data_IF_532371401735
#
_entry.id   IF_532371401735
#
_cell.length_a   1.000
_cell.length_b   1.000
_cell.length_c   1.000
_cell.angle_alpha   90.00
_cell.angle_beta   90.00
_cell.angle_gamma   90.00
#
_symmetry.space_group_name_H-M   'P 1'
#
loop_
_entity.id
_entity.type
_entity.pdbx_description
1 polymer ?
#
# COMPACT_ATOMS: atom_id res chain seq x y z
N UNK A 1 25.92 -0.60 -9.52
CA UNK A 1 24.97 -1.19 -9.26
C UNK A 1 24.71 -2.07 -7.84
N UNK A 2 25.50 -2.90 -7.64
CA UNK A 2 26.19 -3.81 -6.79
C UNK A 2 26.03 -3.10 -5.46
N UNK A 3 26.88 -1.37 -5.51
CA UNK A 3 26.99 -0.94 -4.65
C UNK A 3 25.65 0.00 -3.67
N UNK A 4 25.03 0.02 -5.14
CA UNK A 4 23.51 1.21 -4.12
C UNK A 4 23.10 -0.01 -3.35
N UNK A 5 22.59 -0.94 -3.72
CA UNK A 5 22.00 -2.08 -3.31
C UNK A 5 22.45 -2.68 -1.78
N UNK A 6 23.94 -2.57 -2.07
CA UNK A 6 24.76 -2.62 -0.65
C UNK A 6 24.42 -1.58 0.28
N UNK A 7 24.74 -0.04 -0.17
CA UNK A 7 24.62 0.92 0.82
C UNK A 7 23.05 0.97 1.32
N UNK A 8 22.11 0.67 0.28
CA UNK A 8 20.59 0.65 1.06
C UNK A 8 20.68 -0.66 2.08
N UNK A 9 21.25 -1.72 2.06
CA UNK A 9 20.94 -2.47 3.18
C UNK A 9 21.61 -2.03 4.20
N UNK A 10 23.01 -1.44 4.27
CA UNK A 10 23.19 -0.88 5.28
C UNK A 10 22.55 0.32 6.46
N UNK A 11 21.69 1.11 5.36
CA UNK A 11 21.06 2.14 5.91
C UNK A 11 19.69 1.53 6.19
N UNK A 12 19.09 -0.05 6.05
CA UNK A 12 18.13 -0.14 6.46
C UNK A 12 18.78 -0.94 7.61
N UNK A 13 19.78 -1.54 8.37
CA UNK A 13 20.51 -2.05 9.12
C UNK A 13 20.99 -0.63 10.38
N UNK A 14 21.21 0.29 9.71
CA UNK A 14 21.89 1.41 10.46
C UNK A 14 20.74 2.32 11.19
N UNK A 15 19.76 2.71 10.26
CA UNK A 15 18.62 3.89 10.44
C UNK A 15 17.58 3.16 10.96
N UNK A 16 17.06 2.29 12.35
CA UNK A 16 15.74 1.26 12.59
C UNK A 16 14.44 2.42 12.46
N UNK A 17 13.47 2.21 11.97
CA UNK A 17 12.03 2.94 12.71
C UNK A 17 12.31 3.45 14.28
N UNK A 18 12.46 5.15 14.69
CA UNK A 18 12.32 5.02 15.91
C UNK A 18 11.31 5.45 16.81
N UNK A 19 10.44 5.29 15.52
CA UNK A 19 9.15 5.45 16.16
C UNK A 19 7.95 4.23 15.66
N UNK A 20 6.96 3.00 16.15
CA UNK A 20 5.69 1.99 15.95
C UNK A 20 4.45 3.63 16.04
N UNK A 21 4.46 4.63 16.26
CA UNK A 21 3.22 5.11 16.39
C UNK A 21 2.48 5.95 15.14
N UNK A 22 3.24 5.41 14.34
CA UNK A 22 2.73 5.78 12.60
C UNK A 22 1.96 4.50 12.56
N UNK A 23 -0.23 4.73 12.32
CA UNK A 23 -0.15 3.23 11.99
C UNK A 23 -0.78 2.32 13.41
N UNK A 24 -0.60 1.44 13.04
CA UNK A 24 -1.03 0.42 14.04
C UNK A 24 0.25 -0.44 14.53
N UNK A 25 1.18 -0.10 14.05
CA UNK A 25 2.14 -1.37 14.21
C UNK A 25 2.46 -1.20 15.88
N UNK A 26 2.04 -0.79 16.90
CA UNK A 26 2.10 -1.22 18.46
C UNK A 26 0.81 -1.65 18.37
N UNK A 27 0.17 -1.87 18.11
CA UNK A 27 -1.31 -2.60 18.04
C UNK A 27 -0.71 -4.23 17.68
N UNK A 28 -0.62 -4.45 16.42
CA UNK A 28 -0.15 -5.63 15.72
C UNK A 28 1.12 -6.03 16.48
N UNK A 29 2.05 -5.09 17.13
CA UNK A 29 3.21 -6.15 18.36
C UNK A 29 2.53 -6.70 19.16
N UNK A 30 1.55 -6.30 20.09
CA UNK A 30 0.37 -6.51 21.24
C UNK A 30 0.04 -7.68 20.64
N UNK A 31 -1.29 -7.25 19.79
CA UNK A 31 -1.84 -8.71 19.34
C UNK A 31 -1.09 -9.97 19.49
N UNK A 32 0.43 -9.84 18.36
CA UNK A 32 1.48 -11.06 18.11
C UNK A 32 2.11 -10.99 19.50
N UNK A 33 2.22 -10.34 20.84
CA UNK A 33 2.38 -10.59 22.00
C UNK A 33 1.29 -11.73 22.77
N UNK A 34 0.44 -11.06 22.69
CA UNK A 34 -0.72 -11.34 23.66
C UNK A 34 -1.80 -12.90 23.20
N UNK A 35 -1.04 -12.99 21.79
CA UNK A 35 -1.27 -14.75 20.87
C UNK A 35 -3.01 -14.28 20.99
N UNK A 36 -3.66 -13.36 20.92
CA UNK A 36 -4.66 -13.08 20.61
C UNK A 36 -5.31 -13.62 18.77
N UNK A 37 -5.52 -14.77 18.63
CA UNK A 37 -5.44 -14.97 17.13
C UNK A 37 -6.82 -15.20 17.05
N UNK A 38 -7.75 -15.96 18.00
CA UNK A 38 -8.68 -16.58 17.62
C UNK A 38 -10.19 -15.27 17.76
N UNK A 39 -9.93 -13.78 17.84
CA UNK A 39 -10.72 -13.05 18.49
C UNK A 39 -10.89 -11.95 18.21
N UNK A 40 -9.73 -11.34 17.06
CA UNK A 40 -9.60 -10.05 16.24
C UNK A 40 -10.34 -9.74 15.29
N UNK A 41 -11.52 -8.65 14.69
CA UNK A 41 -11.69 -8.66 13.47
C UNK A 41 -10.90 -8.02 12.91
N UNK A 42 -9.29 -7.35 13.11
CA UNK A 42 -8.46 -6.93 11.84
C UNK A 42 -7.41 -8.17 11.45
N UNK A 43 -7.76 -9.31 11.39
CA UNK A 43 -7.52 -10.74 10.99
C UNK A 43 -8.63 -10.66 9.65
N UNK A 44 -9.43 -10.26 9.63
CA UNK A 44 -10.17 -10.34 8.31
C UNK A 44 -9.39 -9.95 7.28
N UNK A 45 -8.06 -9.27 7.13
CA UNK A 45 -7.97 -8.55 5.71
C UNK A 45 -6.32 -9.20 5.73
N UNK A 46 -5.58 -9.48 6.52
CA UNK A 46 -4.27 -10.38 6.44
C UNK A 46 -3.78 -11.22 7.25
N UNK A 47 -4.96 -12.51 6.88
CA UNK A 47 -4.84 -13.68 7.66
C UNK A 47 -3.72 -14.54 7.51
N UNK A 48 -3.71 -14.82 6.66
CA UNK A 48 -2.36 -15.76 6.08
C UNK A 48 -1.01 -14.91 6.84
N UNK A 49 -0.54 -13.49 6.79
CA UNK A 49 0.26 -13.35 6.98
C UNK A 49 0.87 -13.07 8.35
N UNK A 50 -0.38 -13.16 9.31
CA UNK A 50 -0.50 -13.02 10.77
C UNK A 50 -0.33 -14.32 11.13
N UNK A 51 -0.89 -15.18 10.68
CA UNK A 51 -0.56 -16.54 10.50
C UNK A 51 0.91 -17.07 10.42
N UNK A 52 1.36 -16.61 9.48
CA UNK A 52 3.02 -16.51 8.78
C UNK A 52 3.91 -16.17 10.04
N UNK A 53 3.49 -14.78 10.72
CA UNK A 53 4.15 -14.16 12.16
C UNK A 53 3.79 -15.18 13.31
N UNK A 54 3.10 -15.59 13.77
CA UNK A 54 2.83 -16.48 14.42
C UNK A 54 3.52 -17.85 14.49
N UNK A 55 3.65 -18.23 13.73
CA UNK A 55 4.57 -19.58 13.32
C UNK A 55 5.91 -19.32 13.21
N UNK A 56 6.57 -18.39 13.03
CA UNK A 56 7.58 -17.58 13.09
C UNK A 56 8.04 -17.17 14.68
N UNK A 57 7.41 -17.21 15.38
CA UNK A 57 7.06 -16.80 16.94
C UNK A 57 7.29 -18.07 17.24
N UNK A 58 6.60 -19.33 17.17
CA UNK A 58 6.82 -20.44 17.82
C UNK A 58 8.09 -21.13 17.37
N UNK A 59 8.35 -20.77 16.35
CA UNK A 59 9.78 -21.81 16.15
C UNK A 59 11.22 -20.76 16.33
N UNK A 60 11.13 -19.51 16.66
CA UNK A 60 12.25 -18.37 16.87
C UNK A 60 12.25 -18.10 18.21
N UNK A 61 13.82 -17.94 18.82
CA UNK A 61 14.69 -17.19 19.56
C UNK A 61 14.48 -16.13 19.87
N UNK A 62 13.41 -15.44 18.85
CA UNK A 62 13.33 -13.70 18.16
C UNK A 62 12.45 -13.64 19.44
N UNK A 63 12.64 -12.25 19.81
CA UNK A 63 11.81 -11.38 20.96
C UNK A 63 10.66 -11.17 20.03
N UNK A 64 9.29 -11.56 20.49
CA UNK A 64 7.74 -11.25 19.29
C UNK A 64 7.64 -9.82 19.02
N UNK A 65 8.42 -8.40 19.76
CA UNK A 65 8.40 -7.27 19.77
C UNK A 65 9.84 -7.09 17.95
N UNK A 66 10.32 -7.82 18.04
CA UNK A 66 11.21 -7.86 16.69
C UNK A 66 11.00 -8.68 15.63
N UNK A 67 10.16 -9.53 15.61
CA UNK A 67 9.99 -10.78 14.24
C UNK A 67 9.31 -9.28 13.67
N UNK A 68 7.99 -8.23 13.46
CA UNK A 68 8.10 -7.31 12.80
C UNK A 68 9.32 -6.57 11.84
N UNK A 69 9.81 -5.91 12.91
CA UNK A 69 10.86 -4.94 12.23
C UNK A 69 12.06 -6.25 11.34
N UNK A 70 12.11 -7.27 11.54
CA UNK A 70 12.89 -8.96 11.03
C UNK A 70 12.25 -8.98 9.82
N UNK A 71 10.89 -8.88 9.78
CA UNK A 71 10.23 -9.80 8.40
C UNK A 71 9.89 -8.57 7.37
N UNK A 72 10.20 -6.82 7.96
CA UNK A 72 10.07 -6.02 7.41
C UNK A 72 11.76 -6.14 6.47
N UNK A 73 12.49 -6.15 7.41
CA UNK A 73 14.14 -5.69 6.51
C UNK A 73 14.48 -6.98 5.99
N UNK A 74 13.91 -8.12 5.83
CA UNK A 74 14.07 -9.01 4.82
C UNK A 74 13.11 -8.60 3.75
N UNK A 75 11.86 -8.55 3.56
CA UNK A 75 11.16 -8.01 2.73
C UNK A 75 11.82 -6.40 2.08
N UNK A 76 12.41 -5.82 2.56
CA UNK A 76 13.47 -4.59 2.10
C UNK A 76 14.68 -5.59 1.27
N UNK A 77 15.40 -6.73 1.92
CA UNK A 77 16.24 -7.28 1.11
C UNK A 77 16.14 -7.52 -0.20
N UNK A 78 14.47 -8.89 -0.04
CA UNK A 78 13.90 -9.30 -1.01
C UNK A 78 13.92 -7.89 -2.20
N UNK A 79 12.89 -7.29 -1.78
CA UNK A 79 12.79 -5.99 -2.73
C UNK A 79 13.91 -5.37 -3.66
N UNK A 80 15.09 -4.84 -2.78
CA UNK A 80 16.17 -4.51 -3.66
C UNK A 80 16.78 -5.61 -4.61
N UNK A 81 16.92 -6.98 -4.25
CA UNK A 81 17.16 -8.00 -5.65
C UNK A 81 16.28 -8.20 -6.62
N UNK A 82 14.97 -8.07 -6.27
CA UNK A 82 14.00 -7.99 -7.21
C UNK A 82 13.96 -6.83 -8.22
N UNK A 83 14.79 -5.50 -7.50
CA UNK A 83 14.76 -4.44 -8.24
C UNK A 83 15.40 -4.29 -9.60
N UNK A 84 17.36 -4.94 -9.40
CA UNK A 84 18.09 -5.35 -10.44
C UNK A 84 16.86 -6.13 -11.42
N UNK A 85 16.66 -7.51 -11.01
CA UNK A 85 15.72 -8.13 -12.10
C UNK A 85 14.72 -6.96 -12.58
N UNK A 86 14.11 -6.08 -11.96
CA UNK A 86 13.31 -5.21 -12.20
C UNK A 86 13.83 -4.18 -13.63
N UNK A 87 14.55 -3.38 -13.15
CA UNK A 87 15.60 -2.66 -13.98
C UNK A 87 15.87 -3.42 -15.25
N UNK A 88 16.06 -4.61 -15.32
CA UNK A 88 16.57 -5.71 -16.39
C UNK A 88 15.33 -5.51 -17.42
N UNK A 89 14.57 -5.31 -17.12
CA UNK A 89 13.18 -6.38 -17.69
C UNK A 89 12.20 -5.09 -17.99
N UNK A 90 11.87 -4.02 -17.36
CA UNK A 90 11.79 -2.88 -17.77
C UNK A 90 12.22 -1.41 -18.19
N UNK A 91 13.39 -1.33 -17.98
CA UNK A 91 14.15 -0.31 -18.62
C UNK A 91 14.07 -0.48 -19.72
N UNK A 92 13.63 0.60 -20.92
CA UNK A 92 13.80 0.83 -21.90
C UNK A 92 15.42 0.19 -23.32
N UNK A 93 16.24 0.71 -22.06
CA UNK A 93 17.86 0.04 -22.82
C UNK A 93 18.77 -0.29 -21.76
N UNK A 94 19.20 -0.56 -21.86
CA UNK A 94 20.57 -1.08 -20.90
C UNK A 94 21.21 -0.33 -19.59
N UNK A 95 21.40 0.71 -20.21
CA UNK A 95 22.11 2.20 -19.59
C UNK A 95 20.93 2.77 -18.72
N UNK A 96 20.05 2.75 -18.46
CA UNK A 96 18.67 3.19 -17.84
C UNK A 96 18.45 2.09 -16.86
N UNK A 97 19.08 1.06 -16.76
CA UNK A 97 18.48 0.09 -15.39
C UNK A 97 18.61 0.70 -14.20
N UNK A 98 19.79 1.55 -14.25
CA UNK A 98 20.29 2.22 -13.27
C UNK A 98 19.64 3.34 -12.19
N UNK A 99 18.94 3.88 -13.32
CA UNK A 99 18.28 5.03 -12.78
C UNK A 99 16.53 4.47 -12.53
N UNK A 100 16.12 3.50 -13.29
CA UNK A 100 15.35 2.81 -12.97
C UNK A 100 14.71 1.89 -11.37
N UNK A 101 16.16 1.28 -11.21
CA UNK A 101 16.06 0.71 -9.67
C UNK A 101 16.71 1.98 -8.62
N UNK A 102 17.21 3.30 -9.42
CA UNK A 102 17.56 4.35 -8.16
C UNK A 102 15.82 5.00 -7.95
N UNK A 103 14.84 5.06 -8.92
CA UNK A 103 13.64 5.48 -8.93
C UNK A 103 13.13 4.43 -8.26
N UNK A 104 13.07 3.02 -7.97
CA UNK A 104 12.38 1.83 -7.10
C UNK A 104 12.66 1.86 -5.82
N UNK A 105 14.32 2.43 -5.05
CA UNK A 105 15.03 2.72 -4.34
C UNK A 105 14.96 4.08 -4.00
N UNK A 106 14.06 4.92 -4.18
CA UNK A 106 13.99 6.55 -3.53
C UNK A 106 12.70 6.39 -3.31
N UNK A 107 11.67 6.34 -2.80
CA UNK A 107 10.27 6.26 -2.92
C UNK A 107 9.90 6.05 -1.41
N UNK A 108 8.56 6.60 -0.94
CA UNK A 108 8.20 7.33 0.61
C UNK A 108 7.98 5.40 1.20
N UNK A 109 7.66 4.41 0.23
CA UNK A 109 7.12 2.94 1.06
C UNK A 109 8.73 2.37 0.70
N UNK A 110 10.00 2.99 0.87
CA UNK A 110 11.29 2.15 1.13
C UNK A 110 11.22 2.20 2.53
N UNK A 111 10.63 3.73 3.28
CA UNK A 111 11.03 3.60 4.54
C UNK A 111 10.25 2.33 5.15
N UNK A 112 9.24 1.94 4.65
CA UNK A 112 8.44 0.07 5.56
C UNK A 112 9.91 -0.92 5.76
N UNK A 113 10.61 -0.51 4.80
CA UNK A 113 12.07 -1.94 5.19
C UNK A 113 12.92 -1.65 5.88
N UNK A 114 12.87 -0.16 7.08
CA UNK A 114 13.57 0.08 7.87
C UNK A 114 13.07 -0.43 9.02
N UNK A 115 12.44 -1.73 9.32
CA UNK A 115 11.93 -2.54 10.41
C UNK A 115 10.94 -2.27 11.20
N UNK A 116 9.93 -1.17 9.56
CA UNK A 116 8.64 -0.67 10.37
C UNK A 116 7.47 -2.11 10.51
N UNK A 117 7.03 -1.69 11.56
CA UNK A 117 5.99 -2.58 12.43
C UNK A 117 4.47 -2.94 11.76
N UNK A 118 4.39 -3.25 10.18
CA UNK A 118 3.36 -3.23 9.73
C UNK A 118 3.29 -4.49 8.99
N UNK A 119 1.92 -5.06 8.55
CA UNK A 119 1.74 -6.08 7.50
C UNK A 119 2.37 -5.81 6.18
N UNK A 120 2.15 -4.41 5.47
CA UNK A 120 2.57 -4.22 3.96
C UNK A 120 4.26 -4.60 3.73
N UNK A 121 5.12 -4.68 4.34
CA UNK A 121 6.49 -4.36 3.99
C UNK A 121 6.90 -5.82 3.08
N UNK A 122 5.99 -6.90 3.19
CA UNK A 122 6.28 -8.54 2.52
C UNK A 122 5.28 -7.94 1.21
N UNK A 123 4.30 -7.55 0.69
CA UNK A 123 3.48 -6.55 -0.45
C UNK A 123 4.33 -6.21 -1.41
N UNK A 124 5.32 -5.47 -0.97
CA UNK A 124 5.88 -4.61 -2.20
C UNK A 124 7.00 -5.79 -2.81
N UNK A 125 7.77 -6.16 -2.17
CA UNK A 125 8.75 -7.80 -3.06
C UNK A 125 7.26 -8.58 -3.79
N UNK A 126 6.91 -8.80 -3.31
CA UNK A 126 5.77 -9.64 -3.93
C UNK A 126 4.91 -9.31 -4.93
N UNK A 127 4.33 -7.93 -4.79
CA UNK A 127 3.96 -7.21 -5.98
C UNK A 127 5.00 -6.81 -7.49
N UNK A 128 6.23 -6.45 -7.15
CA UNK A 128 6.90 -6.12 -7.63
C UNK A 128 7.68 -7.63 -8.62
N UNK A 129 7.50 -8.34 -7.78
CA UNK A 129 7.63 -10.18 -8.27
C UNK A 129 7.05 -10.55 -9.07
N UNK A 130 5.14 -10.03 -8.93
CA UNK A 130 4.28 -10.35 -9.64
C UNK A 130 4.27 -9.12 -10.96
N UNK A 131 5.01 -8.77 -11.06
CA UNK A 131 5.12 -6.92 -12.16
C UNK A 131 6.26 -7.97 -13.19
N UNK A 132 7.36 -8.53 -12.64
CA UNK A 132 8.58 -9.18 -13.16
C UNK A 132 7.53 -10.61 -14.54
N UNK A 133 6.64 -11.36 -13.57
CA UNK A 133 6.33 -12.34 -13.65
C UNK A 133 4.88 -12.14 -14.92
N UNK A 134 4.22 -11.10 -14.72
CA UNK A 134 3.52 -10.89 -15.85
C UNK A 134 3.85 -10.38 -17.15
N UNK A 135 4.94 -9.50 -16.72
CA UNK A 135 5.83 -9.35 -17.75
C UNK A 135 6.42 -10.14 -19.30
N UNK A 136 6.88 -11.05 -17.98
CA UNK A 136 7.64 -12.14 -18.64
C UNK A 136 6.60 -13.21 -19.40
N UNK A 137 5.06 -13.54 -18.92
CA UNK A 137 4.30 -14.23 -19.60
C UNK A 137 3.35 -13.63 -20.28
N UNK A 138 3.48 -12.53 -20.55
CA UNK A 138 3.01 -11.64 -21.40
C UNK A 138 4.12 -11.90 -22.46
N UNK A 139 5.22 -11.32 -22.55
CA UNK A 139 6.58 -11.73 -23.92
C UNK A 139 6.64 -13.12 -23.95
N UNK A 140 6.07 -14.47 -23.52
CA UNK A 140 6.37 -15.60 -24.07
C UNK A 140 6.88 -16.39 -23.02
N UNK A 141 8.11 -15.95 -21.95
CA UNK A 141 9.05 -16.23 -21.73
C UNK A 141 8.90 -17.22 -20.40
N UNK A 142 7.68 -17.30 -19.81
CA UNK A 142 6.72 -18.04 -18.81
C UNK A 142 5.62 -18.16 -18.64
N UNK A 143 4.94 -19.22 -18.40
CA UNK A 143 3.90 -19.67 -18.22
C UNK A 143 2.89 -18.47 -17.30
N UNK A 144 1.81 -18.28 -17.51
CA UNK A 144 0.39 -17.29 -17.10
C UNK A 144 0.02 -17.79 -15.96
N UNK A 145 0.16 -19.00 -15.12
CA UNK A 145 -0.07 -19.77 -13.83
C UNK A 145 0.92 -19.28 -12.62
N UNK A 146 2.52 -18.84 -13.35
CA UNK A 146 3.07 -18.23 -12.45
C UNK A 146 2.63 -16.91 -11.28
N UNK A 147 2.34 -15.82 -12.59
CA UNK A 147 1.75 -14.25 -12.33
C UNK A 147 0.50 -14.82 -11.32
N UNK A 148 -0.26 -15.85 -11.59
CA UNK A 148 -1.33 -16.41 -11.40
C UNK A 148 -1.35 -16.89 -9.82
N UNK A 149 -0.58 -17.76 -9.60
CA UNK A 149 -0.14 -18.63 -8.31
C UNK A 149 0.43 -17.37 -7.25
N UNK A 150 1.10 -16.81 -7.60
CA UNK A 150 2.13 -15.53 -7.13
C UNK A 150 0.67 -14.34 -6.39
N UNK A 151 0.09 -14.56 -7.25
CA UNK A 151 -1.75 -13.02 -6.90
C UNK A 151 -2.17 -13.51 -5.97
N UNK A 152 -2.66 -15.02 -6.39
CA UNK A 152 -3.49 -15.80 -5.08
C UNK A 152 -2.91 -16.40 -3.84
N UNK A 153 -1.77 -16.82 -4.03
CA UNK A 153 -0.53 -16.53 -2.63
C UNK A 153 -0.84 -14.85 -1.78
N UNK A 154 -0.65 -14.17 -2.35
CA UNK A 154 -0.92 -12.37 -1.85
C UNK A 154 -1.58 -12.00 -1.64
N UNK A 155 -3.39 -12.33 -1.85
CA UNK A 155 -4.58 -12.02 -1.57
C UNK A 155 -4.66 -12.26 -0.11
N UNK A 156 -4.10 -13.61 0.54
CA UNK A 156 -4.87 -13.82 1.87
C UNK A 156 -3.78 -13.52 2.43
N UNK A 157 -2.55 -12.86 2.50
CA UNK A 157 -1.67 -11.81 3.09
C UNK A 157 -2.18 -10.33 3.25
N UNK A 158 -3.01 -9.63 2.42
CA UNK A 158 -3.76 -8.73 2.00
C UNK A 158 -4.80 -8.57 1.12
N UNK A 159 -6.00 -8.80 1.42
CA UNK A 159 -6.95 -8.74 0.28
C UNK A 159 -7.31 -7.71 -0.70
N UNK A 160 -6.78 -6.46 -0.58
CA UNK A 160 -6.37 -5.62 -1.16
C UNK A 160 -5.34 -5.49 -3.00
N UNK A 161 -5.14 -6.50 -2.31
CA UNK A 161 -3.68 -7.32 -3.04
C UNK A 161 -4.67 -7.76 -4.87
N UNK A 162 -6.13 -8.21 -4.36
CA UNK A 162 -6.81 -8.52 -5.47
C UNK A 162 -7.04 -7.40 -6.56
N UNK A 163 -6.89 -6.31 -5.84
CA UNK A 163 -7.25 -5.04 -7.13
C UNK A 163 -6.10 -5.05 -8.37
N UNK A 164 -4.98 -6.47 -8.40
CA UNK A 164 -3.95 -6.67 -9.23
C UNK A 164 -4.59 -7.55 -10.03
N UNK A 165 -5.93 -7.69 -10.09
CA UNK A 165 -6.32 -9.10 -10.53
C UNK A 165 -6.55 -8.75 -12.51
N UNK A 166 -6.91 -7.27 -12.45
CA UNK A 166 -6.83 -6.69 -13.67
C UNK A 166 -5.57 -6.92 -15.11
N UNK A 167 -4.92 -7.04 -14.13
CA UNK A 167 -3.47 -6.79 -15.00
C UNK A 167 -2.70 -8.22 -15.55
N UNK A 168 -3.30 -9.69 -14.72
CA UNK A 168 -3.57 -10.67 -15.22
C UNK A 168 -4.16 -11.11 -16.19
N UNK A 169 -5.62 -10.28 -16.03
CA UNK A 169 -6.69 -10.73 -17.03
C UNK A 169 -5.90 -10.09 -18.66
N UNK A 170 -5.18 -9.16 -18.31
CA UNK A 170 -4.66 -8.48 -19.87
C UNK A 170 -3.61 -9.51 -20.20
N UNK A 171 -2.97 -9.57 -19.20
CA UNK A 171 -1.66 -10.73 -19.60
C UNK A 171 -2.47 -12.21 -20.06
N UNK A 172 -3.60 -12.89 -19.78
CA UNK A 172 -4.04 -13.84 -20.52
C UNK A 172 -4.65 -13.25 -22.02
N UNK A 173 -5.64 -11.93 -21.82
CA UNK A 173 -5.56 -11.83 -23.33
C UNK A 173 -4.83 -11.64 -24.18
N UNK A 174 -3.58 -10.76 -23.96
CA UNK A 174 -2.34 -10.56 -25.05
C UNK A 174 -2.03 -11.91 -25.39
N UNK A 175 -1.53 -13.00 -24.71
CA UNK A 175 -1.82 -14.51 -24.91
C UNK A 175 -2.53 -15.51 -25.46
N UNK A 176 -3.87 -14.92 -26.14
CA UNK A 176 -4.73 -15.08 -27.06
C UNK A 176 -4.09 -15.52 -28.61
N UNK A 177 -2.98 -14.72 -29.17
CA UNK A 177 -2.69 -14.69 -30.23
C UNK A 177 -1.70 -15.48 -30.46
N UNK A 178 -1.62 -16.85 -29.40
CA UNK A 178 -1.25 -17.93 -29.58
C UNK A 178 -1.71 -18.94 -30.07
N UNK A 179 -1.14 -20.26 -30.31
CA UNK A 179 -1.95 -21.15 -30.91
C UNK A 179 -3.20 -21.78 -29.49
N UNK A 180 -4.22 -22.46 -30.38
CA UNK A 180 -5.26 -22.70 -29.26
C UNK A 180 -4.92 -23.47 -28.26
N UNK A 181 -3.91 -24.32 -27.84
CA UNK A 181 -3.41 -25.03 -26.87
C UNK A 181 -2.87 -24.09 -25.32
N UNK A 182 -2.27 -22.70 -25.90
CA UNK A 182 -1.59 -21.98 -25.57
C UNK A 182 -2.59 -20.93 -24.88
N UNK A 183 -3.38 -20.86 -25.28
CA UNK A 183 -4.69 -19.70 -24.90
C UNK A 183 -5.99 -20.07 -23.93
N UNK A 184 -5.98 -21.85 -23.95
CA UNK A 184 -7.06 -22.66 -23.32
C UNK A 184 -5.97 -22.81 -22.09
N UNK A 185 -4.71 -22.74 -21.91
CA UNK A 185 -3.92 -22.93 -20.79
C UNK A 185 -4.00 -21.63 -20.23
N UNK A 186 -4.09 -20.51 -20.60
CA UNK A 186 -3.85 -19.47 -20.15
C UNK A 186 -4.83 -18.63 -19.90
N UNK A 187 -6.11 -19.03 -20.00
CA UNK A 187 -7.55 -18.93 -19.57
C UNK A 187 -7.62 -19.57 -18.21
N UNK A 188 -7.30 -21.46 -17.88
CA UNK A 188 -7.01 -22.17 -17.05
C UNK A 188 -6.60 -21.43 -15.80
N UNK A 189 -5.17 -21.18 -16.32
CA UNK A 189 -4.38 -20.56 -15.16
C UNK A 189 -4.96 -19.22 -14.49
N UNK A 190 -5.82 -18.60 -15.25
CA UNK A 190 -7.07 -17.49 -14.22
C UNK A 190 -7.45 -18.32 -12.64
N UNK A 191 -7.86 -19.77 -13.12
CA UNK A 191 -8.04 -20.74 -11.98
C UNK A 191 -7.34 -20.87 -10.36
N UNK A 192 -5.97 -20.53 -11.03
CA UNK A 192 -4.68 -20.87 -9.88
C UNK A 192 -4.63 -19.64 -8.89
N UNK A 193 -5.54 -18.53 -9.28
CA UNK A 193 -5.27 -17.69 -8.53
C UNK A 193 -6.82 -17.86 -7.05
N UNK A 194 -7.96 -17.93 -7.65
CA UNK A 194 -8.94 -18.79 -6.57
C UNK A 194 -8.30 -19.98 -5.69
N UNK A 195 -7.80 -20.88 -6.39
CA UNK A 195 -7.36 -22.06 -6.18
C UNK A 195 -6.45 -22.09 -4.77
N UNK A 196 -5.43 -21.42 -5.16
CA UNK A 196 -4.05 -21.13 -4.22
C UNK A 196 -5.05 -20.00 -3.43
N UNK A 197 -5.53 -19.26 -3.60
CA UNK A 197 -6.59 -18.60 -2.22
C UNK A 197 -6.76 -19.33 -1.45
N UNK A 198 -8.01 -20.33 -2.00
CA UNK A 198 -8.90 -21.16 -1.11
C UNK A 198 -7.69 -22.11 -0.30
N UNK A 199 -7.15 -22.44 -1.15
CA UNK A 199 -5.67 -23.27 -0.24
C UNK A 199 -4.80 -22.78 0.68
N UNK A 200 -4.68 -21.46 0.76
CA UNK A 200 -3.81 -21.01 1.40
C UNK A 200 -4.96 -20.45 2.75
N UNK A 201 -5.99 -19.97 2.79
CA UNK A 201 -7.20 -20.21 3.71
C UNK A 201 -7.40 -21.14 4.53
N UNK A 202 -7.94 -22.02 3.83
CA UNK A 202 -8.09 -23.39 4.10
C UNK A 202 -6.87 -24.16 4.88
N UNK A 203 -5.64 -24.01 4.37
CA UNK A 203 -4.20 -24.38 5.57
C UNK A 203 -4.14 -24.09 6.73
N UNK A 204 -4.95 -22.71 7.20
CA UNK A 204 -4.94 -22.02 8.06
C UNK A 204 -6.28 -21.99 9.13
N UNK A 205 -7.11 -23.10 8.42
CA UNK A 205 -8.44 -22.94 9.12
C UNK A 205 -9.30 -21.78 8.91
N UNK A 206 -9.10 -20.94 8.14
CA UNK A 206 -10.28 -20.32 7.61
C UNK A 206 -10.70 -20.20 6.45
N UNK A 207 -12.52 -20.31 6.42
CA UNK A 207 -13.85 -20.60 5.34
C UNK A 207 -13.34 -19.28 4.39
N UNK A 208 -12.97 -19.77 3.24
CA UNK A 208 -13.30 -18.31 1.97
C UNK A 208 -14.46 -17.63 2.32
N UNK A 209 -15.35 -18.48 2.79
CA UNK A 209 -17.05 -17.64 2.84
C UNK A 209 -17.35 -16.87 3.93
N UNK A 210 -16.47 -16.95 4.86
CA UNK A 210 -16.79 -16.14 6.01
C UNK A 210 -15.74 -14.80 5.68
N UNK A 211 -15.44 -14.58 4.66
CA UNK A 211 -14.24 -12.92 4.47
C UNK A 211 -15.85 -11.67 4.31
N UNK A 212 -16.07 -12.03 3.16
CA UNK A 212 -16.89 -11.15 2.26
C UNK A 212 -17.93 -10.20 2.90
N UNK A 213 -18.20 -11.15 4.11
CA UNK A 213 -19.20 -9.87 5.12
C UNK A 213 -18.65 -8.94 5.93
N UNK A 214 -17.40 -9.65 6.43
CA UNK A 214 -16.07 -7.90 7.22
C UNK A 214 -15.26 -6.97 6.61
N UNK A 215 -15.81 -7.61 5.14
CA UNK A 215 -14.15 -6.66 4.11
C UNK A 215 -15.21 -5.76 3.21
N UNK A 216 -17.05 -5.99 2.89
CA UNK A 216 -17.47 -4.69 2.38
C UNK A 216 -18.55 -4.02 3.48
N UNK A 217 -18.22 -3.63 4.59
CA UNK A 217 -19.03 -2.94 5.24
C UNK A 217 -18.17 -1.53 5.51
N UNK A 218 -19.22 -0.59 5.21
CA UNK A 218 -18.86 1.03 5.29
C UNK A 218 -17.36 1.30 4.96
N UNK A 219 -16.33 0.72 4.13
CA UNK A 219 -15.27 1.78 3.74
C UNK A 219 -14.98 2.14 2.65
N UNK A 220 -16.43 2.59 2.25
CA UNK A 220 -16.21 3.50 1.04
C UNK A 220 -17.03 4.41 1.66
N UNK A 221 -15.78 6.11 1.08
CA UNK A 221 -16.21 7.21 1.03
C UNK A 221 -17.36 7.75 0.39
N UNK A 222 -18.29 8.36 0.93
CA UNK A 222 -20.28 8.84 0.55
C UNK A 222 -19.84 9.93 -1.32
N UNK A 223 -20.22 9.63 -2.22
CA UNK A 223 -19.69 10.55 -3.15
C UNK A 223 -19.87 11.96 -2.98
N UNK A 224 -21.25 12.55 -2.32
CA UNK A 224 -21.40 14.37 -2.32
C UNK A 224 -21.67 14.56 -1.17
N UNK A 225 -21.78 14.30 -0.16
CA UNK A 225 -22.35 14.39 1.86
C UNK A 225 -21.52 13.70 2.44
N UNK A 226 -20.35 14.37 3.45
CA UNK A 226 -19.97 13.24 4.42
C UNK A 226 -20.85 12.52 5.44
N UNK A 227 -20.87 11.21 5.17
CA UNK A 227 -21.73 10.53 5.89
C UNK A 227 -21.78 10.71 7.60
N UNK A 228 -22.56 10.23 8.71
CA UNK A 228 -22.76 10.08 9.90
C UNK A 228 -21.29 9.33 10.00
N UNK A 229 -20.96 9.75 11.08
CA UNK A 229 -19.82 9.10 11.67
C UNK A 229 -18.44 9.44 11.60
N UNK A 230 -17.48 8.46 11.16
CA UNK A 230 -15.94 8.47 10.82
C UNK A 230 -15.62 9.04 9.39
N UNK A 231 -16.54 9.38 8.67
CA UNK A 231 -16.49 9.92 7.34
C UNK A 231 -15.59 11.39 7.29
N UNK A 232 -14.42 11.69 7.54
CA UNK A 232 -14.10 12.69 7.76
C UNK A 232 -14.49 14.00 6.85
N UNK A 233 -14.85 13.35 4.91
CA UNK A 233 -15.15 14.05 3.98
C UNK A 233 -15.95 12.95 2.86
N UNK A 234 -16.02 13.27 1.93
CA UNK A 234 -16.85 12.78 0.58
C UNK A 234 -16.03 12.66 -0.42
N UNK A 235 -16.12 11.62 -1.10
CA UNK A 235 -15.15 11.75 -2.47
C UNK A 235 -14.71 12.68 -3.34
N UNK A 236 -15.70 13.40 -3.70
CA UNK A 236 -15.51 14.83 -4.47
C UNK A 236 -14.79 16.07 -3.16
N UNK A 237 -14.45 15.66 -1.87
CA UNK A 237 -14.07 17.17 -1.63
C UNK A 237 -12.93 17.35 -1.75
N UNK A 238 -12.20 18.99 -1.68
CA UNK A 238 -11.21 19.46 -1.69
C UNK A 238 -10.39 18.91 -1.07
N UNK A 239 -10.70 18.71 0.23
CA UNK A 239 -9.94 17.75 1.55
C UNK A 239 -9.68 16.62 0.87
N UNK A 240 -10.30 15.78 0.54
CA UNK A 240 -9.96 14.49 -0.39
C UNK A 240 -9.02 14.76 -1.05
N UNK A 241 -9.01 15.57 -1.83
CA UNK A 241 -8.05 15.39 -2.93
C UNK A 241 -6.93 16.05 -2.40
N UNK A 242 -6.91 16.81 -1.84
CA UNK A 242 -5.72 17.43 -0.98
C UNK A 242 -4.62 16.06 -0.05
N UNK A 243 -5.65 15.48 0.74
CA UNK A 243 -5.11 14.40 1.21
C UNK A 243 -4.56 13.64 0.03
N UNK A 244 -5.18 13.04 -0.49
CA UNK A 244 -4.92 11.78 -1.55
C UNK A 244 -3.25 12.46 -2.42
N UNK A 245 -3.61 14.22 -2.49
CA UNK A 245 -2.23 14.15 -3.71
C UNK A 245 -0.63 14.17 -2.52
N UNK A 246 -1.51 14.47 -0.99
CA UNK A 246 0.06 14.75 -0.52
C UNK A 246 0.31 13.14 0.27
N UNK A 247 -0.54 12.03 -0.10
CA UNK A 247 -0.31 10.62 -0.14
C UNK A 247 0.68 10.18 -1.16
N UNK A 248 0.26 10.35 -2.31
CA UNK A 248 0.85 10.12 -3.56
C UNK A 248 2.52 10.96 -3.73
N UNK A 249 2.53 12.60 -2.99
CA UNK A 249 3.74 12.98 -3.20
C UNK A 249 4.23 12.15 -1.96
N UNK A 250 3.94 11.87 -0.72
CA UNK A 250 4.49 10.71 0.10
C UNK A 250 5.48 10.28 -0.46
N UNK A 251 4.13 9.05 -0.92
CA UNK A 251 4.85 8.02 -0.92
C UNK A 251 5.61 7.60 -2.65
N UNK A 252 4.82 7.94 -3.39
CA UNK A 252 5.53 8.42 -4.96
C UNK A 252 5.81 9.49 -5.59
N UNK A 253 6.74 10.30 -5.44
CA UNK A 253 7.37 11.64 -5.42
C UNK A 253 7.67 11.60 -7.41
N UNK A 254 8.47 10.41 -7.32
CA UNK A 254 8.84 10.30 -8.65
C UNK A 254 7.56 10.28 -9.90
N UNK A 255 6.31 10.11 -9.51
CA UNK A 255 5.12 10.05 -10.59
C UNK A 255 4.33 11.35 -10.04
N UNK A 256 4.62 12.27 -9.36
CA UNK A 256 3.45 13.44 -8.61
C UNK A 256 4.89 14.31 -10.27
N UNK A 257 6.34 14.31 -9.92
CA UNK A 257 7.21 14.94 -10.51
C UNK A 257 6.90 14.87 -11.69
N UNK A 258 7.10 13.64 -12.53
CA UNK A 258 7.04 12.99 -13.46
C UNK A 258 5.37 13.11 -14.28
N UNK A 259 4.41 13.48 -13.70
CA UNK A 259 3.27 13.63 -14.43
C UNK A 259 2.87 14.43 -15.77
N UNK A 260 3.74 16.12 -15.81
CA UNK A 260 3.57 16.74 -16.64
C UNK A 260 4.51 15.88 -17.72
N UNK A 261 5.59 15.31 -17.21
CA UNK A 261 6.32 15.17 -18.70
C UNK A 261 5.31 13.70 -19.55
N UNK A 262 5.20 13.09 -18.65
CA UNK A 262 4.35 12.14 -19.11
C UNK A 262 3.17 12.45 -20.10
N UNK A 263 2.49 13.21 -19.42
CA UNK A 263 0.63 13.88 -20.17
C UNK A 263 0.95 14.36 -21.45
N UNK A 264 2.97 15.05 -21.51
CA UNK A 264 3.21 15.98 -22.65
C UNK A 264 3.81 15.78 -23.32
N UNK A 265 4.40 14.22 -22.73
CA UNK A 265 5.93 13.79 -23.84
C UNK A 265 5.45 12.43 -24.70
N UNK A 266 4.83 11.69 -24.17
CA UNK A 266 4.12 10.01 -24.37
C UNK A 266 3.16 10.10 -25.35
N UNK A 267 3.53 10.04 -26.78
CA UNK A 267 2.86 9.78 -27.99
C UNK A 267 2.40 8.67 -28.03
N UNK A 268 3.24 7.45 -28.14
CA UNK A 268 2.81 5.80 -27.85
C UNK A 268 3.15 5.16 -26.46
N UNK A 269 2.10 4.56 -26.32
CA UNK A 269 1.93 3.35 -25.47
C UNK A 269 2.30 2.23 -26.08
N UNK A 270 2.78 1.09 -25.23
CA UNK A 270 3.32 0.04 -25.83
C UNK A 270 2.21 -1.09 -24.82
N UNK A 271 2.40 -2.57 -24.93
CA UNK A 271 1.88 -3.25 -24.33
C UNK A 271 2.12 -3.63 -22.66
N UNK A 272 3.56 -2.92 -22.28
CA UNK A 272 3.86 -2.87 -21.54
C UNK A 272 3.44 -1.81 -20.32
N UNK A 273 2.99 -0.57 -20.99
CA UNK A 273 2.84 0.58 -20.41
C UNK A 273 1.51 0.35 -19.89
N UNK A 274 0.15 -0.60 -20.80
CA UNK A 274 -0.56 -0.81 -20.91
C UNK A 274 -1.10 -2.05 -19.66
N UNK A 275 -0.03 -2.87 -19.41
CA UNK A 275 0.09 -3.82 -18.05
C UNK A 275 0.65 -3.08 -17.11
N UNK A 276 1.25 -1.71 -16.70
CA UNK A 276 1.79 -1.56 -15.73
C UNK A 276 0.47 -0.33 -15.66
N UNK A 277 -0.22 0.20 -16.24
CA UNK A 277 -1.68 1.13 -16.07
C UNK A 277 -2.48 0.07 -15.39
N UNK A 278 -2.72 -1.09 -15.71
CA UNK A 278 -3.72 -1.94 -15.67
C UNK A 278 -3.45 -2.85 -14.26
N UNK A 279 -2.19 -2.72 -13.93
CA UNK A 279 -1.69 -2.80 -12.52
C UNK A 279 -1.53 -1.49 -11.38
N UNK A 280 -1.79 -1.14 -11.99
CA UNK A 280 -2.14 0.77 -11.29
C UNK A 280 -2.96 1.45 -11.09
N UNK A 281 -3.90 1.33 -12.19
CA UNK A 281 -5.21 1.81 -11.82
C UNK A 281 -6.21 1.28 -10.89
N UNK A 282 -6.70 0.12 -10.79
CA UNK A 282 -7.44 -0.03 -9.58
C UNK A 282 -6.72 -0.06 -8.45
N UNK A 283 -5.57 0.02 -8.05
CA UNK A 283 -5.47 0.25 -6.48
C UNK A 283 -5.32 1.56 -6.03
N UNK A 284 -5.31 2.44 -7.22
CA UNK A 284 -5.41 4.05 -7.18
C UNK A 284 -6.30 4.17 -6.97
N UNK A 285 -7.28 3.42 -7.52
CA UNK A 285 -8.75 3.95 -7.86
C UNK A 285 -9.67 3.38 -5.99
N UNK A 286 -8.95 2.35 -5.85
CA UNK A 286 -9.22 2.14 -4.07
C UNK A 286 -8.67 3.36 -3.08
N UNK A 287 -7.74 3.62 -3.53
CA UNK A 287 -6.90 5.23 -2.73
C UNK A 287 -7.73 6.12 -2.55
N UNK A 288 -8.85 6.28 -4.20
CA UNK A 288 -9.75 7.27 -4.00
C UNK A 288 -10.63 7.09 -3.55
N UNK A 289 -11.05 5.87 -3.46
CA UNK A 289 -12.56 5.52 -3.20
C UNK A 289 -12.86 5.14 -1.57
N UNK A 290 -11.45 4.79 -1.08
CA UNK A 290 -11.56 3.98 0.41
C UNK A 290 -11.42 5.26 1.52
N UNK A 291 -12.20 4.68 2.69
CA UNK A 291 -12.32 5.75 4.07
C UNK A 291 -11.14 5.32 4.27
N UNK A 292 -10.03 6.31 4.82
CA UNK A 292 -9.17 6.14 5.58
C UNK A 292 -9.60 5.94 7.30
N UNK A 293 -9.93 4.73 7.92
CA UNK A 293 -10.37 4.99 9.18
C UNK A 293 -10.01 5.28 10.17
N UNK A 294 -8.56 5.46 10.23
CA UNK A 294 -7.62 6.27 10.96
C UNK A 294 -7.01 7.49 10.48
N UNK A 295 -7.57 8.03 9.30
CA UNK A 295 -7.27 8.96 8.46
C UNK A 295 -6.07 8.61 7.71
N UNK A 296 -5.85 9.41 5.99
CA UNK A 296 -4.90 9.29 5.69
C UNK A 296 -3.31 9.19 5.95
N UNK A 297 -2.94 10.11 6.30
CA UNK A 297 -1.54 9.82 7.19
C UNK A 297 -0.95 8.98 8.08
N UNK A 298 -2.19 8.25 8.51
CA UNK A 298 -2.03 7.10 9.59
C UNK A 298 -1.74 5.64 8.84
N UNK A 299 -2.60 5.86 7.46
CA UNK A 299 -3.22 4.68 6.73
C UNK A 299 -2.06 4.67 5.58
N UNK A 300 -1.10 5.90 5.72
CA UNK A 300 0.05 5.87 4.44
C UNK A 300 0.60 4.98 3.89
N UNK A 301 0.45 3.66 4.56
CA UNK A 301 1.71 2.53 4.52
C UNK A 301 0.33 1.51 3.30
N UNK A 302 -1.17 1.29 3.56
CA UNK A 302 -2.15 0.93 2.40
C UNK A 302 -2.18 1.29 1.58
N UNK A 303 -2.02 2.79 1.52
CA UNK A 303 -1.92 4.01 0.44
C UNK A 303 -0.94 3.63 -0.19
N UNK A 304 0.40 2.78 0.03
CA UNK A 304 1.28 3.38 -0.81
C UNK A 304 1.40 1.90 -1.80
N UNK A 305 0.18 1.00 -1.57
CA UNK A 305 0.07 -0.02 -2.41
C UNK A 305 0.55 0.07 -4.03
N UNK A 306 0.14 1.23 -4.11
CA UNK A 306 -0.25 1.27 -5.89
C UNK A 306 1.07 2.09 -6.72
N UNK A 307 2.29 2.25 -5.38
CA UNK A 307 3.62 2.66 -5.96
C UNK A 307 4.16 2.02 -6.49
N UNK A 308 4.16 0.48 -6.62
CA UNK A 308 5.34 0.05 -7.61
C UNK A 308 5.42 -0.12 -8.95
N UNK A 309 3.73 -0.33 -9.25
CA UNK A 309 3.11 -0.35 -11.03
C UNK A 309 3.36 0.97 -11.62
N UNK A 310 2.66 2.32 -10.33
CA UNK A 310 3.37 3.52 -10.67
C UNK A 310 4.38 4.11 -11.10
N UNK A 311 5.34 3.68 -10.42
CA UNK A 311 7.20 3.88 -10.48
C UNK A 311 7.68 3.21 -11.89
N UNK A 312 7.03 1.98 -12.14
CA UNK A 312 7.81 1.42 -13.62
C UNK A 312 6.92 2.13 -14.45
N UNK A 313 5.72 2.53 -14.18
CA UNK A 313 5.40 3.24 -15.08
C UNK A 313 5.93 4.59 -15.77
N UNK A 314 6.24 5.33 -14.66
CA UNK A 314 6.47 6.81 -14.57
C UNK A 314 7.99 6.98 -14.79
N UNK A 315 8.94 5.75 -14.40
CA UNK A 315 10.28 5.77 -14.55
C UNK A 315 10.90 5.61 -15.88
N UNK A 316 9.82 4.39 -16.50
CA UNK A 316 10.13 3.81 -18.19
C UNK A 316 9.57 5.16 -18.66
N UNK A 317 8.68 5.58 -18.65
CA UNK A 317 8.24 6.41 -19.53
C UNK A 317 9.27 7.80 -19.44
N UNK A 318 9.71 8.22 -18.32
CA UNK A 318 10.41 9.37 -18.06
C UNK A 318 11.91 8.87 -18.94
N UNK A 319 12.10 7.96 -18.95
CA UNK A 319 13.66 7.25 -19.20
C UNK A 319 13.62 7.63 -20.91
N UNK A 320 12.35 7.24 -21.54
CA UNK A 320 11.80 7.08 -23.31
C UNK A 320 11.49 8.71 -23.62
N UNK A 321 11.37 9.47 -22.57
CA UNK A 321 10.98 11.01 -23.29
C UNK A 321 12.66 12.06 -23.32
N UNK A 322 12.92 11.75 -21.71
CA UNK A 322 13.95 12.71 -20.98
C UNK A 322 15.17 12.17 -21.72
N UNK A 323 16.39 13.11 -22.15
CA UNK A 323 17.90 13.12 -22.68
C UNK A 323 18.40 12.35 -21.34
N UNK A 324 19.49 12.26 -21.59
CA UNK A 324 20.54 11.31 -20.23
C UNK A 324 20.44 12.79 -19.73
N UNK A 325 20.99 13.87 -19.71
CA UNK A 325 21.61 14.75 -18.94
C UNK A 325 20.11 15.51 -17.87
N UNK A 326 18.87 15.46 -18.47
CA UNK A 326 17.53 15.88 -17.95
C UNK A 326 17.11 14.74 -16.90
N UNK A 327 17.37 13.37 -17.26
CA UNK A 327 16.89 12.36 -16.59
C UNK A 327 17.81 12.16 -15.42
N UNK A 328 19.39 12.56 -15.47
CA UNK A 328 20.48 13.08 -13.76
C UNK A 328 20.28 14.20 -13.28
N UNK A 329 19.20 14.90 -13.70
CA UNK A 329 18.97 16.08 -12.84
C UNK A 329 17.56 15.97 -11.80
N UNK A 330 16.57 15.09 -12.97
CA UNK A 330 15.69 14.91 -12.04
C UNK A 330 16.25 13.90 -11.14
N UNK A 331 17.20 12.57 -11.30
CA UNK A 331 17.73 11.68 -10.35
C UNK A 331 17.77 12.55 -8.80
N UNK A 332 18.62 13.01 -9.00
CA UNK A 332 19.00 14.28 -7.85
C UNK A 332 17.97 14.43 -7.35
N UNK A 333 17.33 15.48 -8.11
CA UNK A 333 16.33 16.00 -7.44
C UNK A 333 15.14 15.19 -6.44
N UNK A 334 14.86 13.96 -7.13
CA UNK A 334 13.96 12.28 -6.21
C UNK A 334 14.82 12.23 -5.38
N UNK A 335 16.15 11.52 -5.10
CA UNK A 335 16.95 11.48 -4.29
C UNK A 335 16.64 12.58 -3.14
N UNK A 336 17.12 14.20 -3.62
CA UNK A 336 17.26 14.84 -2.30
C UNK A 336 15.84 15.35 -2.06
N UNK A 337 14.72 15.35 -2.38
CA UNK A 337 13.29 15.05 -1.80
C UNK A 337 13.22 14.05 -1.07
N UNK A 338 13.26 12.95 -1.27
CA UNK A 338 13.36 11.41 -0.52
C UNK A 338 14.55 11.50 0.52
N UNK A 339 15.61 11.91 0.24
CA UNK A 339 16.67 11.60 1.59
C UNK A 339 15.88 12.51 2.80
N UNK A 340 15.11 13.74 1.96
CA UNK A 340 14.82 14.98 3.36
C UNK A 340 13.44 14.25 4.58
N UNK A 341 13.16 13.69 3.37
CA UNK A 341 11.30 13.33 3.41
C UNK A 341 11.08 12.34 5.42
N UNK A 342 12.32 11.35 5.33
CA UNK A 342 12.02 10.38 6.44
C UNK A 342 12.46 11.01 7.42
N UNK A 343 13.38 12.06 7.60
CA UNK A 343 14.55 12.24 8.79
C UNK A 343 12.93 13.35 9.10
N UNK A 344 11.92 14.13 8.63
CA UNK A 344 11.35 15.53 9.22
C UNK A 344 9.92 15.13 9.23
N UNK A 345 9.43 13.91 9.42
CA UNK A 345 8.27 13.64 9.68
C UNK A 345 8.09 12.50 10.66
N UNK A 346 8.90 11.45 10.42
CA UNK A 346 9.06 10.77 11.61
C UNK A 346 9.79 10.57 13.12
N UNK A 347 10.87 11.61 13.23
CA UNK A 347 11.44 11.54 14.36
C UNK A 347 11.33 12.74 15.69
N UNK A 348 10.17 13.33 15.02
CA UNK A 348 9.94 14.59 16.10
C UNK A 348 8.45 14.74 16.07
N UNK A 349 8.08 14.03 17.34
CA UNK A 349 6.19 13.53 17.57
C UNK A 349 5.43 15.19 17.66
N UNK A 350 5.60 15.96 17.24
CA UNK A 350 4.55 16.78 17.27
C UNK A 350 4.98 17.74 15.47
N UNK A 351 4.43 16.87 14.26
CA UNK A 351 3.82 17.97 13.69
C UNK A 351 3.05 19.04 13.72
N UNK A 352 3.26 19.96 14.38
CA UNK A 352 1.96 21.41 14.07
C UNK A 352 1.51 21.39 12.90
N UNK A 353 0.98 20.58 12.27
CA UNK A 353 0.46 20.77 10.72
C UNK A 353 -0.74 22.06 11.24
N UNK A 354 -0.51 23.36 11.20
CA UNK A 354 -1.48 24.33 10.97
C UNK A 354 -2.87 24.21 10.75
N UNK A 355 -3.08 23.68 9.58
CA UNK A 355 -4.48 22.58 9.37
C UNK A 355 -5.60 22.28 10.24
N UNK A 356 -4.40 21.29 10.80
CA UNK A 356 -5.33 20.51 11.59
C UNK A 356 -5.96 21.52 12.77
N UNK A 357 -5.54 22.40 13.38
CA UNK A 357 -5.74 22.98 14.71
C UNK A 357 -7.21 24.35 13.84
N UNK A 358 -7.33 24.06 12.80
CA UNK A 358 -8.65 24.40 12.19
C UNK A 358 -9.57 23.96 12.20
N UNK A 359 -9.37 22.13 11.54
CA UNK A 359 -10.87 21.28 12.49
C UNK A 359 -10.83 21.09 13.91
N UNK A 360 -9.75 20.66 15.06
CA UNK A 360 -9.80 20.57 16.10
C UNK A 360 -10.69 22.17 16.84
N UNK A 361 -10.62 23.56 16.35
CA UNK A 361 -11.36 24.43 16.05
C UNK A 361 -12.89 24.47 16.21
N UNK A 362 -13.41 23.42 14.82
CA UNK A 362 -14.81 23.05 14.37
C UNK A 362 -15.45 22.25 15.99
N UNK A 363 -14.46 20.95 16.50
CA UNK A 363 -15.11 20.24 17.10
C UNK A 363 -15.28 20.55 18.40
N UNK A 364 -13.91 21.33 18.97
CA UNK A 364 -14.70 22.30 20.30
C UNK A 364 -15.52 22.97 20.34
N UNK A 365 -15.99 23.35 19.48
CA UNK A 365 -17.68 24.08 19.37
C UNK A 365 -18.87 23.13 19.05
N UNK A 366 -18.75 21.86 19.50
CA UNK A 366 -19.38 20.94 19.43
C UNK A 366 -19.32 20.29 20.48
N UNK A 367 -18.15 20.14 21.34
CA UNK A 367 -18.12 20.10 22.56
C UNK A 367 -18.33 21.33 23.86
N UNK A 368 -18.26 22.45 22.95
CA UNK A 368 -18.73 23.40 24.04
C UNK A 368 -20.18 23.22 23.45
N UNK A 369 -20.56 23.23 22.82
CA UNK A 369 -22.68 22.89 22.90
C UNK A 369 -22.96 21.68 23.58
N UNK A 370 -22.46 20.90 22.93
CA UNK A 370 -23.08 19.65 24.15
C UNK A 370 -22.82 19.99 25.79
N UNK A 371 -21.94 20.72 26.17
CA UNK A 371 -21.11 20.71 27.79
C UNK A 371 -22.55 22.56 27.93
N UNK A 372 -23.51 22.88 27.37
CA UNK A 372 -24.22 23.91 27.33
C UNK A 372 -25.59 23.46 27.49
N UNK A 373 -26.18 22.56 26.03
CA UNK A 373 -27.09 21.44 26.75
C UNK A 373 -27.48 21.01 27.70
N UNK A 374 -25.99 20.26 28.65
CA UNK A 374 -26.48 19.82 29.63
C UNK A 374 -25.98 20.26 31.10
N UNK A 375 -25.79 22.02 31.05
CA UNK A 375 -25.79 22.80 31.96
C UNK A 375 -27.58 23.04 31.38
N UNK A 376 -27.84 23.26 30.49
CA UNK A 376 -29.22 23.67 30.53
C UNK A 376 -30.41 22.65 30.63
N UNK A 377 -30.28 21.26 30.92
CA UNK A 377 -30.94 20.53 31.47
C UNK A 377 -30.89 20.02 33.48
N UNK A 378 -29.78 20.54 33.71
CA UNK A 378 -29.54 20.48 35.13
C UNK A 378 -30.64 21.98 35.90
N UNK A 379 -31.39 22.81 35.48
CA UNK A 379 -32.33 23.38 35.82
C UNK A 379 -33.83 23.40 36.21
N UNK A 380 -34.24 21.93 35.67
CA UNK A 380 -35.58 21.59 36.28
C UNK A 380 -35.62 20.96 37.43
N UNK A 381 -35.18 21.39 38.25
CA UNK A 381 -35.25 21.08 39.76
C UNK A 381 -36.98 20.84 40.45
N UNK A 382 -37.54 20.09 40.48
CA UNK A 382 -38.53 19.60 41.23
C UNK A 382 -39.08 20.90 42.03
N UNK A 383 -40.94 20.38 41.59
CA UNK A 383 -41.23 20.77 42.34
C UNK A 383 -42.29 20.08 43.02
N UNK A 384 -41.75 19.93 44.52
CA UNK A 384 -42.77 19.03 45.10
C UNK A 384 -44.03 19.46 45.01
N UNK A 385 -44.87 18.71 45.31
CA UNK A 385 -46.99 18.60 45.30
C UNK A 385 -46.95 18.54 46.59
N UNK A 386 -47.07 19.37 47.48
CA UNK A 386 -48.02 19.35 49.31
C UNK A 386 -49.21 18.19 49.06
N UNK A 387 -49.58 17.20 49.94
CA UNK A 387 -50.13 15.88 49.91
C UNK A 387 -51.71 16.53 50.18
N UNK A 388 -52.54 15.71 49.86
CA UNK A 388 -53.55 15.73 51.11
C UNK A 388 -54.56 13.91 51.00
N UNK A 389 -54.77 13.64 51.57
CA UNK A 389 -55.63 13.58 52.43
C UNK A 389 -57.24 13.14 52.55
#
# INVERSE_FOLDING_TARGET
MMVCGLLFLMLTLAFPSGTRLLGDGELHVRELIGGVWDSHPKMNRSPLLFWLLHQVRSWSFVSPDQIYPWVSRMAGIVFVLLSFTAGRCFAPRPDDRGLLILCLLSQGYVALFFGYAENYPILFPLLLGYSILCLRAMEGEGPVYQPAVLLGLTVPLHFTAFAYAPALIWVVWRRQRANAADRILSMLSLLAVPATTFLSLALIGISPFSLPQSALGSHLLPWGTPGPGLTPYAVLSAEHLIDTLNQYALVVPVVVMGTPILVLGSRRSDATDVLLLAMALPPVLFTVLFNPAIGAFRGWDVFALPSVPLVLLAGRSLLRVCQPVRLRRLAVLVISVCSVHPHSGLGRGQCRCRIVRGAFRSYGRVGAALDLCARLRGRNSCRTLPGQG
#
